data_IF_335435290617
#
_entry.id   IF_335435290617
#
_cell.length_a   1.000
_cell.length_b   1.000
_cell.length_c   1.000
_cell.angle_alpha   90.00
_cell.angle_beta   90.00
_cell.angle_gamma   90.00
#
_symmetry.space_group_name_H-M   'P 1'
#
loop_
_entity.id
_entity.type
_entity.pdbx_description
1 polymer ?
#
# COMPACT_ATOMS: atom_id res chain seq x y z
N UNK A 1 5.33 6.72 12.79
CA UNK A 1 4.47 5.42 12.97
C UNK A 1 3.17 6.17 13.52
N UNK A 2 2.16 5.31 13.21
CA UNK A 2 0.96 5.28 13.40
C UNK A 2 0.43 4.28 14.47
N UNK A 3 -0.65 5.10 15.38
CA UNK A 3 -0.82 4.33 16.41
C UNK A 3 -2.36 3.19 15.99
N UNK A 4 -3.17 3.35 14.96
CA UNK A 4 -4.29 2.53 14.86
C UNK A 4 -4.10 2.05 13.64
N UNK A 5 -3.52 0.86 13.52
CA UNK A 5 -3.98 0.12 12.07
C UNK A 5 -5.49 0.34 11.63
N UNK A 6 -6.07 -0.46 10.64
CA UNK A 6 -7.22 -0.10 10.84
C UNK A 6 -8.17 -1.73 11.57
N UNK A 7 -8.94 -1.24 11.48
CA UNK A 7 -10.05 -2.44 12.88
C UNK A 7 -10.39 -3.49 12.07
N UNK A 8 -10.35 -3.55 11.07
CA UNK A 8 -10.72 -5.33 10.49
C UNK A 8 -10.58 -4.62 8.85
N UNK A 9 -10.32 -6.26 7.90
CA UNK A 9 -9.97 -6.08 7.03
C UNK A 9 -10.62 -5.44 6.08
N UNK A 10 -12.15 -5.61 6.60
CA UNK A 10 -13.39 -4.80 5.27
C UNK A 10 -12.63 -3.52 5.62
N UNK A 11 -11.67 -2.81 6.22
CA UNK A 11 -11.59 -1.26 6.19
C UNK A 11 -10.32 -1.23 4.94
N UNK A 12 -9.85 -2.48 4.44
CA UNK A 12 -9.08 -2.10 3.65
C UNK A 12 -9.41 -2.05 1.87
N UNK A 13 -10.50 -0.53 1.73
CA UNK A 13 -10.98 -0.41 0.84
C UNK A 13 -10.62 0.88 0.13
N UNK A 14 -10.74 0.90 -1.63
CA UNK A 14 -10.33 2.24 -2.65
C UNK A 14 -10.85 3.40 -1.65
N UNK A 15 -10.27 4.09 -1.60
CA UNK A 15 -11.28 5.80 -1.22
C UNK A 15 -11.51 6.74 -2.20
N UNK A 16 -11.08 6.01 -3.58
CA UNK A 16 -11.12 7.50 -4.52
C UNK A 16 -10.39 8.70 -4.70
N UNK A 17 -10.66 9.65 -5.51
CA UNK A 17 -9.84 10.81 -5.85
C UNK A 17 -10.23 11.65 -4.99
N UNK A 18 -10.90 11.89 -3.91
CA UNK A 18 -11.12 12.89 -2.82
C UNK A 18 -10.91 11.67 -0.95
N UNK A 19 -9.82 10.24 -1.11
CA UNK A 19 -9.43 10.03 -0.39
C UNK A 19 -8.62 10.81 0.36
N UNK A 20 -8.37 10.13 2.08
CA UNK A 20 -7.33 10.66 2.66
C UNK A 20 -6.61 9.33 3.47
N UNK A 21 -5.32 9.57 2.86
CA UNK A 21 -4.05 8.69 2.88
C UNK A 21 -3.40 9.17 3.87
N UNK A 22 -3.23 8.24 4.84
CA UNK A 22 -1.91 8.77 5.88
C UNK A 22 -1.36 8.33 5.36
N UNK A 23 0.16 8.55 6.71
CA UNK A 23 1.49 8.37 6.28
C UNK A 23 2.08 9.16 5.34
N UNK A 24 3.44 8.37 5.35
CA UNK A 24 4.50 9.67 4.49
C UNK A 24 4.09 9.75 2.66
N UNK A 25 3.91 10.36 2.01
CA UNK A 25 3.64 10.97 0.51
C UNK A 25 4.95 10.38 -0.54
N UNK A 26 4.40 9.35 -1.23
CA UNK A 26 5.92 8.76 -1.84
C UNK A 26 6.23 9.74 -2.97
N UNK A 27 5.44 11.16 -3.47
CA UNK A 27 5.68 12.29 -4.41
C UNK A 27 6.91 13.41 -3.38
N UNK A 28 6.99 12.83 -2.10
CA UNK A 28 7.53 14.21 -1.73
C UNK A 28 9.18 13.08 -1.06
N UNK A 29 9.21 12.14 -1.54
CA UNK A 29 10.52 11.23 -1.17
C UNK A 29 11.86 11.84 -2.19
N UNK A 30 13.01 11.09 -2.26
CA UNK A 30 14.18 11.69 -2.95
C UNK A 30 14.05 10.71 -4.48
N UNK A 31 14.17 10.75 -5.52
CA UNK A 31 14.27 9.60 -6.75
C UNK A 31 14.56 8.20 -6.65
N UNK A 32 15.51 7.95 -5.97
CA UNK A 32 16.24 6.82 -5.33
C UNK A 32 15.23 5.98 -4.35
N UNK A 33 14.42 6.66 -3.50
CA UNK A 33 13.57 6.34 -2.43
C UNK A 33 12.28 6.02 -3.30
N UNK A 34 11.58 6.54 -4.45
CA UNK A 34 10.55 6.33 -4.94
C UNK A 34 11.05 5.15 -5.90
N UNK A 35 12.00 5.43 -6.77
CA UNK A 35 12.15 3.80 -7.24
C UNK A 35 12.50 2.24 -6.10
N UNK A 36 12.67 2.44 -5.34
CA UNK A 36 12.97 1.89 -4.45
C UNK A 36 11.08 1.23 -4.21
N UNK A 37 10.35 2.51 -3.96
CA UNK A 37 8.37 2.03 -3.48
C UNK A 37 8.19 0.99 -4.99
N UNK A 38 8.85 2.09 -5.82
CA UNK A 38 8.10 1.09 -7.70
C UNK A 38 8.98 -0.46 -7.89
N UNK A 39 10.16 -1.03 -6.70
CA UNK A 39 10.63 -2.15 -7.08
C UNK A 39 9.50 -2.87 -5.94
N UNK A 40 8.76 -2.16 -4.48
CA UNK A 40 8.49 -3.09 -3.80
C UNK A 40 7.08 -3.31 -4.37
N UNK A 41 6.08 -2.55 -4.77
CA UNK A 41 5.17 -2.33 -6.02
C UNK A 41 5.55 -3.92 -7.08
N UNK A 42 6.66 -3.68 -7.49
CA UNK A 42 6.65 -4.71 -8.42
C UNK A 42 6.32 -6.45 -7.76
N UNK A 43 7.33 -6.32 -6.56
CA UNK A 43 7.29 -7.72 -5.82
C UNK A 43 5.80 -7.81 -5.32
N UNK A 44 5.09 -7.27 -4.65
CA UNK A 44 3.49 -7.24 -4.21
C UNK A 44 2.49 -7.98 -5.65
N UNK A 45 3.19 -7.09 -7.00
CA UNK A 45 2.42 -7.84 -8.14
C UNK A 45 2.89 -9.18 -8.67
N UNK A 46 4.31 -9.43 -8.62
CA UNK A 46 5.13 -10.49 -9.00
C UNK A 46 3.96 -11.73 -8.78
N UNK A 47 3.86 -12.58 -7.86
CA UNK A 47 2.62 -13.46 -8.18
C UNK A 47 1.34 -13.43 -8.78
N UNK A 48 1.04 -12.32 -9.44
CA UNK A 48 -0.10 -12.31 -10.95
C UNK A 48 -0.09 -12.34 -11.88
N UNK A 49 -0.71 -12.86 -12.85
CA UNK A 49 -0.46 -13.24 -14.11
C UNK A 49 -0.10 -11.73 -14.54
N UNK A 50 0.91 -11.87 -15.84
CA UNK A 50 1.62 -10.53 -16.17
C UNK A 50 -0.06 -10.04 -16.53
N UNK A 51 -0.88 -10.08 -17.58
CA UNK A 51 -2.01 -9.14 -17.76
C UNK A 51 -2.72 -8.82 -16.50
N UNK A 52 -2.56 -9.40 -15.18
CA UNK A 52 -3.48 -8.46 -14.82
C UNK A 52 -2.71 -7.42 -13.56
N UNK A 53 -0.99 -7.90 -13.76
CA UNK A 53 -0.42 -7.02 -13.67
C UNK A 53 0.13 -5.86 -14.26
N UNK A 54 -0.06 -5.91 -15.96
CA UNK A 54 -0.04 -4.87 -16.76
C UNK A 54 -1.38 -3.90 -16.36
N UNK A 55 -2.80 -4.83 -16.18
CA UNK A 55 -3.92 -3.99 -16.11
C UNK A 55 -3.76 -2.72 -14.17
N UNK A 56 -3.44 -3.69 -13.73
CA UNK A 56 -2.93 -3.61 -11.94
C UNK A 56 -2.34 -2.04 -12.12
N UNK A 57 -1.08 -1.80 -13.22
CA UNK A 57 -0.33 -0.61 -13.30
C UNK A 57 -0.88 0.57 -14.12
N UNK A 58 -2.21 0.28 -15.20
CA UNK A 58 -2.54 0.78 -15.73
C UNK A 58 -3.67 1.63 -14.91
N UNK A 59 -4.17 0.99 -13.81
CA UNK A 59 -5.30 1.58 -12.96
C UNK A 59 -4.25 2.73 -11.55
N UNK A 60 -3.07 1.95 -11.97
CA UNK A 60 -1.74 2.80 -10.76
C UNK A 60 -1.79 4.69 -11.41
N UNK A 61 -1.24 4.18 -12.87
CA UNK A 61 -0.93 5.33 -13.61
C UNK A 61 -2.20 5.92 -13.89
N UNK A 62 -3.58 5.71 -13.51
CA UNK A 62 -4.53 6.57 -13.84
C UNK A 62 -4.61 7.22 -12.54
N UNK A 63 -4.60 6.78 -11.50
CA UNK A 63 -4.82 7.29 -10.11
C UNK A 63 -3.72 8.81 -9.54
N UNK A 64 -2.72 8.64 -10.76
CA UNK A 64 -1.55 9.94 -10.57
C UNK A 64 0.00 9.14 -10.54
N UNK A 65 -0.39 7.71 -10.26
CA UNK A 65 1.09 6.77 -10.01
C UNK A 65 1.42 6.80 -8.69
N UNK A 66 3.13 6.68 -8.76
CA UNK A 66 3.52 6.47 -7.41
C UNK A 66 3.85 7.74 -6.55
N UNK A 67 3.61 8.97 -7.20
CA UNK A 67 3.30 9.91 -6.84
C UNK A 67 2.59 10.23 -5.58
N UNK A 68 1.74 9.10 -5.90
CA UNK A 68 0.04 9.75 -5.38
C UNK A 68 -0.15 8.69 -4.13
N UNK A 69 0.81 7.80 -4.38
CA UNK A 69 0.60 7.21 -3.29
C UNK A 69 1.40 7.88 -1.86
N UNK A 70 0.49 7.04 -0.93
CA UNK A 70 1.13 7.07 0.51
C UNK A 70 1.48 5.84 1.50
N UNK A 71 2.62 5.81 2.34
CA UNK A 71 3.20 4.72 2.87
C UNK A 71 2.74 4.77 4.63
N UNK A 72 1.81 4.29 5.30
CA UNK A 72 1.79 4.09 6.61
C UNK A 72 2.38 2.94 6.89
N UNK A 73 3.22 3.04 8.30
CA UNK A 73 3.68 1.39 9.03
C UNK A 73 3.15 1.94 10.75
N UNK A 74 2.45 1.31 11.13
CA UNK A 74 1.99 1.08 12.30
C UNK A 74 2.70 0.63 13.19
N UNK A 75 2.74 1.12 14.97
CA UNK A 75 2.96 0.47 16.12
C UNK A 75 2.91 -0.82 16.34
N UNK A 76 1.31 -0.85 15.84
CA UNK A 76 0.58 -2.45 16.59
C UNK A 76 0.92 -3.28 15.79
N UNK A 77 1.47 -4.52 16.55
CA UNK A 77 1.55 -5.76 15.90
C UNK A 77 3.79 -5.50 15.43
N UNK A 78 4.55 -5.07 16.59
CA UNK A 78 5.77 -5.52 16.59
C UNK A 78 5.96 -6.87 16.87
N UNK A 79 6.45 -7.78 16.22
CA UNK A 79 6.43 -8.79 16.50
C UNK A 79 8.04 -9.31 17.08
N UNK A 80 8.29 -9.86 18.28
CA UNK A 80 9.54 -9.84 19.17
C UNK A 80 10.11 -8.51 19.58
N UNK A 81 9.01 -7.63 19.47
CA UNK A 81 9.95 -6.34 19.95
C UNK A 81 11.02 -5.85 19.26
N UNK A 82 10.85 -6.08 17.63
CA UNK A 82 12.19 -6.02 17.46
C UNK A 82 12.17 -4.49 16.36
N UNK A 83 10.99 -3.92 16.59
CA UNK A 83 10.78 -2.23 15.85
C UNK A 83 10.93 -2.75 14.38
N UNK A 84 10.65 -3.51 13.64
CA UNK A 84 10.48 -3.64 12.19
C UNK A 84 9.09 -3.41 11.89
N UNK A 85 8.68 -3.34 10.97
CA UNK A 85 7.57 -2.79 10.42
C UNK A 85 6.59 -4.08 10.08
N UNK A 86 5.93 -4.84 11.02
CA UNK A 86 5.26 -6.28 10.56
C UNK A 86 4.10 -5.31 10.22
N UNK A 87 3.26 -4.42 10.23
CA UNK A 87 2.10 -3.63 9.75
C UNK A 87 2.38 -2.41 9.17
N UNK A 88 1.70 -2.52 8.04
CA UNK A 88 2.24 -1.38 6.77
C UNK A 88 0.94 -1.52 5.86
N UNK A 89 0.23 0.02 5.11
CA UNK A 89 -0.24 0.01 4.26
C UNK A 89 0.17 0.93 3.00
N UNK A 90 0.26 0.87 1.96
CA UNK A 90 0.57 1.73 0.84
C UNK A 90 -0.86 1.82 -0.26
N UNK A 91 -1.24 3.34 -0.53
CA UNK A 91 -2.68 3.30 -0.44
C UNK A 91 -2.42 4.73 -1.36
N UNK A 92 -3.65 4.99 -2.48
CA UNK A 92 -3.96 6.34 -2.87
C UNK A 92 -4.92 5.98 -3.77
N UNK A 93 -5.74 6.65 -4.59
CA UNK A 93 -6.96 6.57 -5.54
C UNK A 93 -7.32 5.04 -5.61
N UNK A 94 -6.32 4.74 -6.34
CA UNK A 94 -6.75 3.30 -7.44
C UNK A 94 -6.23 2.33 -7.35
N UNK A 95 -5.69 2.30 -5.40
CA UNK A 95 -4.37 1.45 -5.40
C UNK A 95 -4.60 0.59 -3.95
N UNK A 96 -4.53 0.18 -3.32
CA UNK A 96 -4.34 -0.62 -1.85
C UNK A 96 -3.98 -1.52 -1.79
N UNK A 97 -2.66 -1.72 -0.77
CA UNK A 97 -1.76 -2.76 -0.55
C UNK A 97 -1.81 -2.47 1.19
N UNK A 98 -2.03 -3.69 1.73
CA UNK A 98 -2.09 -3.70 3.33
C UNK A 98 -1.82 -5.39 3.97
N UNK A 99 -0.24 -4.79 4.66
CA UNK A 99 -0.20 -6.25 4.97
C UNK A 99 -0.32 -5.94 6.39
N UNK A 100 -0.38 -7.17 7.43
CA UNK A 100 -0.32 -7.56 8.71
C UNK A 100 0.50 -8.96 8.80
N UNK A 101 1.52 -9.33 9.73
CA UNK A 101 2.73 -10.63 10.10
C UNK A 101 1.80 -11.51 11.24
N UNK A 102 1.21 -10.60 12.02
CA UNK A 102 0.47 -11.61 13.26
C UNK A 102 -0.48 -11.15 13.89
N UNK A 103 -1.55 -12.39 14.23
CA UNK A 103 -1.64 -13.68 14.34
C UNK A 103 -1.46 -14.88 13.45
N UNK A 104 -1.62 -14.47 12.07
CA UNK A 104 -1.86 -14.97 10.92
C UNK A 104 -1.57 -13.72 10.07
N UNK A 105 -0.80 -13.90 9.15
CA UNK A 105 -0.27 -13.36 8.03
C UNK A 105 -1.08 -13.35 6.96
N UNK A 106 -1.66 -11.49 6.66
CA UNK A 106 -2.60 -11.75 5.87
C UNK A 106 -2.01 -10.06 4.96
N UNK A 107 -2.48 -10.35 3.63
CA UNK A 107 -2.21 -9.62 2.70
C UNK A 107 -3.03 -9.52 1.90
N UNK A 108 -3.23 -8.32 1.97
CA UNK A 108 -4.94 -7.29 0.31
C UNK A 108 -4.23 -6.61 -0.16
N UNK A 109 -4.79 -7.11 -1.71
CA UNK A 109 -4.60 -5.90 -2.45
C UNK A 109 -5.79 -5.49 -3.44
N UNK A 110 -6.34 -4.16 -3.07
CA UNK A 110 -7.65 -3.91 -3.92
C UNK A 110 -6.91 -2.64 -4.99
N UNK A 111 -6.92 -2.81 -6.71
CA UNK A 111 -6.43 -2.29 -7.34
C UNK A 111 -7.75 -1.84 -8.61
N UNK A 112 -8.21 -0.89 -9.02
CA UNK A 112 -8.98 -0.65 -9.45
C UNK A 112 -9.50 0.95 -9.49
N UNK A 113 -11.19 1.16 -9.99
CA UNK A 113 -11.21 2.52 -9.71
C UNK A 113 -12.56 2.43 -9.02
N UNK A 114 -12.43 3.44 -7.82
CA UNK A 114 -13.68 3.60 -7.69
C UNK A 114 -14.95 4.05 -8.13
N UNK A 115 -15.81 3.73 -8.33
CA UNK A 115 -17.05 4.42 -9.00
C UNK A 115 -17.97 5.15 -8.34
#
# INVERSE_FOLDING_TARGET
LLDKKPKSEAGVLLQGDKGRFKGITVGELSSDQQELVESVIKVILAPYREADVEEATQFLKAGGGLKQLNMAFYQDGDLNSDQEWDVWRIEGPTFVSYFRGAPHVHAYLNVGRKA
#
